data_IF_001124868198
#
_entry.id   IF_001124868198
#
_cell.length_a   1.000
_cell.length_b   1.000
_cell.length_c   1.000
_cell.angle_alpha   90.00
_cell.angle_beta   90.00
_cell.angle_gamma   90.00
#
_symmetry.space_group_name_H-M   'P 1'
#
loop_
_entity.id
_entity.type
_entity.pdbx_description
1 polymer ?
#
# COMPACT_ATOMS: atom_id res chain seq x y z
N UNK A 1 37.01 -12.35 42.72
CA UNK A 1 36.95 -12.89 41.72
C UNK A 1 36.63 -12.66 40.27
N UNK A 2 37.70 -12.54 39.43
CA UNK A 2 36.97 -11.40 38.05
C UNK A 2 35.68 -12.39 37.23
N UNK A 3 35.47 -11.82 36.74
CA UNK A 3 34.57 -12.33 35.39
C UNK A 3 35.46 -11.86 34.16
N UNK A 4 35.90 -12.84 33.31
CA UNK A 4 35.81 -12.93 31.67
C UNK A 4 34.97 -12.99 31.01
N UNK A 5 34.15 -12.46 30.59
CA UNK A 5 33.60 -12.82 29.12
C UNK A 5 34.16 -12.78 28.11
N UNK A 6 33.98 -14.33 27.37
CA UNK A 6 34.89 -14.89 26.12
C UNK A 6 33.60 -14.84 25.13
N UNK A 7 33.53 -13.98 24.38
CA UNK A 7 33.07 -13.80 22.82
C UNK A 7 33.32 -14.87 22.03
N UNK A 8 32.34 -15.63 21.26
CA UNK A 8 32.62 -16.54 20.61
C UNK A 8 31.87 -15.76 19.24
N UNK A 9 33.11 -15.16 18.10
CA UNK A 9 31.92 -14.67 16.96
C UNK A 9 32.72 -16.02 16.02
N UNK A 10 31.34 -16.68 15.41
CA UNK A 10 31.24 -17.13 14.90
C UNK A 10 30.91 -16.63 13.39
N UNK A 11 32.21 -17.33 12.23
CA UNK A 11 31.73 -17.49 10.80
C UNK A 11 31.47 -18.20 10.33
N UNK A 12 30.44 -18.16 9.51
CA UNK A 12 29.90 -18.76 8.36
C UNK A 12 30.14 -18.51 6.98
N UNK A 13 31.30 -19.58 6.31
CA UNK A 13 31.84 -19.35 4.84
C UNK A 13 30.81 -20.44 4.57
N UNK A 14 29.88 -20.55 3.28
CA UNK A 14 30.02 -21.66 2.31
C UNK A 14 30.27 -21.04 0.97
N UNK A 15 30.95 -22.02 0.06
CA UNK A 15 31.21 -21.90 -1.12
C UNK A 15 30.41 -23.04 -1.77
N UNK A 16 30.49 -22.64 -3.64
CA UNK A 16 30.14 -23.69 -3.92
C UNK A 16 29.99 -23.49 -5.70
N UNK A 17 30.95 -23.31 -6.38
CA UNK A 17 31.74 -24.14 -7.24
C UNK A 17 30.53 -24.41 -8.27
N UNK A 18 30.66 -23.59 -9.68
CA UNK A 18 30.96 -24.09 -11.05
C UNK A 18 30.03 -25.26 -11.90
N UNK A 19 29.17 -25.18 -12.62
CA UNK A 19 29.85 -25.00 -13.82
C UNK A 19 28.55 -25.71 -14.91
N UNK A 20 28.30 -25.28 -16.27
CA UNK A 20 28.62 -25.76 -17.11
C UNK A 20 28.60 -25.02 -18.49
N UNK A 21 29.45 -25.28 -19.78
CA UNK A 21 29.16 -24.39 -20.96
C UNK A 21 28.63 -24.81 -22.01
N UNK A 22 28.35 -24.03 -22.60
CA UNK A 22 27.56 -24.63 -24.15
C UNK A 22 28.20 -22.90 -24.85
N UNK A 23 28.05 -23.75 -26.27
CA UNK A 23 28.41 -22.38 -27.28
C UNK A 23 27.94 -22.06 -28.28
N UNK A 24 28.38 -21.00 -28.90
CA UNK A 24 28.13 -20.04 -30.25
C UNK A 24 27.59 -20.53 -31.20
N UNK A 25 26.41 -19.51 -31.51
CA UNK A 25 26.75 -19.23 -32.88
C UNK A 25 26.30 -17.67 -33.38
N UNK A 26 26.87 -16.72 -33.54
CA UNK A 26 26.38 -15.13 -34.37
C UNK A 26 26.27 -15.69 -35.81
N UNK A 27 25.16 -15.13 -36.01
CA UNK A 27 25.01 -14.60 -37.99
C UNK A 27 24.70 -13.16 -37.90
N UNK A 28 25.73 -12.53 -38.83
CA UNK A 28 25.17 -11.22 -38.99
C UNK A 28 24.26 -11.23 -39.95
N UNK A 29 23.44 -9.78 -39.90
CA UNK A 29 22.82 -9.86 -41.55
C UNK A 29 22.65 -8.37 -41.23
N UNK A 30 23.28 -7.40 -41.97
CA UNK A 30 22.59 -6.17 -42.53
C UNK A 30 21.86 -5.76 -43.43
N UNK A 31 21.10 -5.11 -42.77
CA UNK A 31 20.05 -4.54 -44.37
C UNK A 31 19.65 -3.39 -43.67
N UNK A 32 19.57 -2.39 -44.92
CA UNK A 32 20.06 -1.37 -44.84
C UNK A 32 18.48 -0.20 -44.64
N UNK A 33 18.92 1.14 -44.43
CA UNK A 33 17.99 2.16 -43.79
C UNK A 33 17.18 2.30 -44.90
N UNK A 34 15.99 2.93 -44.02
CA UNK A 34 14.79 3.81 -44.84
C UNK A 34 14.36 4.74 -43.69
N UNK A 35 14.76 6.04 -43.66
CA UNK A 35 14.27 7.06 -43.39
C UNK A 35 13.16 7.56 -43.30
N UNK A 36 12.15 7.92 -41.90
CA UNK A 36 10.95 8.66 -41.64
C UNK A 36 11.17 9.33 -40.36
N UNK A 37 10.80 10.78 -40.16
CA UNK A 37 11.18 11.60 -40.05
C UNK A 37 10.19 12.07 -38.44
N UNK A 38 11.02 11.96 -37.05
CA UNK A 38 10.46 12.42 -36.39
C UNK A 38 9.52 14.38 -36.25
N UNK A 39 8.15 14.18 -36.01
CA UNK A 39 7.93 15.71 -36.13
C UNK A 39 8.93 16.30 -34.56
N UNK A 40 8.74 17.90 -34.93
CA UNK A 40 9.98 19.06 -33.72
C UNK A 40 9.06 18.77 -32.56
N UNK A 41 9.77 18.22 -31.62
CA UNK A 41 8.93 18.79 -30.21
C UNK A 41 9.15 20.31 -30.51
N UNK A 42 8.80 21.18 -29.59
CA UNK A 42 8.71 22.57 -28.88
C UNK A 42 9.53 22.45 -27.71
N UNK A 43 10.88 21.96 -27.88
CA UNK A 43 11.45 22.60 -26.80
C UNK A 43 12.57 23.66 -27.20
N UNK A 44 12.34 24.91 -26.03
CA UNK A 44 12.67 25.99 -26.29
C UNK A 44 14.24 26.11 -25.78
N UNK A 45 15.73 26.59 -26.44
CA UNK A 45 16.52 26.68 -25.60
C UNK A 45 16.81 28.01 -24.54
N UNK A 46 16.77 27.52 -23.44
CA UNK A 46 16.85 28.67 -22.57
C UNK A 46 18.65 28.76 -22.87
N UNK A 47 18.86 30.27 -22.78
CA UNK A 47 20.00 31.15 -22.60
C UNK A 47 20.33 31.60 -21.59
N UNK A 48 21.76 30.60 -21.26
CA UNK A 48 22.18 30.84 -19.62
C UNK A 48 22.86 32.17 -20.09
N UNK A 49 22.18 33.17 -18.92
CA UNK A 49 22.78 34.37 -18.67
C UNK A 49 23.41 33.92 -17.28
N UNK A 50 24.73 33.98 -17.52
CA UNK A 50 25.45 34.11 -15.55
C UNK A 50 24.81 34.99 -15.14
N UNK A 51 24.68 35.17 -13.71
CA UNK A 51 24.42 36.62 -12.76
C UNK A 51 25.18 35.90 -11.75
N UNK A 52 26.35 37.13 -11.21
CA UNK A 52 26.90 36.71 -10.23
C UNK A 52 26.29 36.49 -9.03
N UNK A 53 26.92 35.76 -7.78
CA UNK A 53 26.29 35.21 -6.40
C UNK A 53 25.84 36.54 -5.77
N UNK A 54 24.58 36.49 -5.56
CA UNK A 54 24.05 37.46 -4.46
C UNK A 54 22.84 36.56 -3.34
N UNK A 55 23.83 35.88 -2.52
CA UNK A 55 23.20 35.11 -1.45
C UNK A 55 22.79 36.03 -0.58
N UNK A 56 21.88 36.43 -0.46
CA UNK A 56 20.77 37.03 0.53
C UNK A 56 19.03 37.45 -0.24
N UNK A 57 18.75 37.68 -0.77
CA UNK A 57 17.06 37.04 -1.27
C UNK A 57 16.41 36.37 -1.99
N UNK A 58 17.35 35.08 -2.47
CA UNK A 58 16.83 34.20 -3.27
C UNK A 58 15.91 33.73 -2.55
N UNK A 59 15.72 32.71 -1.25
CA UNK A 59 14.68 31.80 -0.69
C UNK A 59 13.63 32.30 -0.66
N UNK A 60 13.73 33.57 -0.33
CA UNK A 60 12.34 34.33 -0.78
C UNK A 60 11.53 34.21 -1.78
N UNK A 61 11.89 34.12 -2.86
CA UNK A 61 11.29 33.92 -3.98
C UNK A 61 11.08 32.21 -4.69
N UNK A 62 11.49 31.53 -4.23
CA UNK A 62 11.57 30.14 -4.45
C UNK A 62 10.42 29.79 -3.60
N UNK A 63 10.41 30.06 -2.55
CA UNK A 63 9.15 29.58 -1.14
C UNK A 63 7.82 30.31 -1.79
N UNK A 64 7.76 31.35 -2.23
CA UNK A 64 6.40 32.32 -3.03
C UNK A 64 6.46 31.33 -4.24
N UNK A 65 6.91 31.13 -5.57
CA UNK A 65 6.55 29.99 -6.25
C UNK A 65 6.26 28.76 -6.06
N UNK A 66 6.29 27.79 -5.10
CA UNK A 66 6.15 27.00 -4.47
C UNK A 66 4.84 27.04 -3.89
N UNK A 67 4.49 27.59 -2.90
CA UNK A 67 3.35 28.55 -2.48
C UNK A 67 2.38 28.38 -3.74
N UNK A 68 2.45 29.59 -4.68
CA UNK A 68 1.55 29.68 -5.62
C UNK A 68 1.21 27.96 -6.16
N UNK A 69 2.12 27.61 -6.44
CA UNK A 69 1.78 26.00 -7.05
C UNK A 69 1.22 24.96 -6.12
N UNK A 70 0.97 25.05 -5.08
CA UNK A 70 0.38 24.22 -4.32
C UNK A 70 -0.97 25.11 -4.19
N UNK A 71 -1.05 26.65 -4.31
CA UNK A 71 -2.26 27.11 -4.23
C UNK A 71 -3.05 26.70 -5.77
N UNK A 72 -2.51 26.50 -6.81
CA UNK A 72 -3.08 26.00 -7.71
C UNK A 72 -3.52 24.26 -7.76
N UNK A 73 -2.42 23.42 -6.91
CA UNK A 73 -3.07 22.08 -6.31
C UNK A 73 -4.25 22.15 -5.65
N UNK A 74 -4.51 22.95 -4.29
CA UNK A 74 -5.80 22.73 -3.37
C UNK A 74 -7.05 23.56 -4.34
N UNK A 75 -6.53 24.47 -5.24
CA UNK A 75 -8.08 24.98 -5.79
C UNK A 75 -8.54 23.62 -6.61
N UNK A 76 -7.80 22.78 -7.60
CA UNK A 76 -7.62 21.64 -8.53
C UNK A 76 -8.37 20.32 -7.99
N UNK A 77 -8.11 20.26 -6.86
CA UNK A 77 -8.47 19.17 -5.91
C UNK A 77 -9.18 19.09 -5.46
N UNK A 78 -9.67 20.30 -4.73
CA UNK A 78 -11.00 20.63 -4.26
C UNK A 78 -12.44 20.81 -5.50
N UNK A 79 -11.99 21.18 -6.37
CA UNK A 79 -13.50 21.45 -7.94
C UNK A 79 -13.13 19.59 -8.01
N UNK A 80 -12.27 19.13 -7.49
CA UNK A 80 -12.40 17.41 -8.34
C UNK A 80 -13.28 16.90 -7.12
N UNK A 81 -13.26 16.75 -6.19
CA UNK A 81 -14.01 16.50 -4.58
C UNK A 81 -15.41 16.86 -4.72
N UNK A 82 -15.91 18.49 -4.98
CA UNK A 82 -16.99 19.44 -5.07
C UNK A 82 -17.94 17.92 -6.06
N UNK A 83 -17.64 17.49 -6.91
CA UNK A 83 -18.29 17.17 -8.06
C UNK A 83 -19.25 15.76 -7.66
N UNK A 84 -18.69 15.19 -6.23
CA UNK A 84 -19.19 13.23 -5.96
C UNK A 84 -19.77 13.46 -4.67
N UNK A 85 -20.58 14.55 -4.37
CA UNK A 85 -20.77 15.26 -3.10
C UNK A 85 -21.99 14.21 -3.30
N UNK A 86 -22.55 13.21 -3.31
CA UNK A 86 -23.84 12.28 -3.25
C UNK A 86 -23.04 10.90 -2.30
N UNK A 87 -23.05 11.30 -0.84
CA UNK A 87 -23.12 9.92 0.14
C UNK A 87 -24.08 8.99 -0.33
N UNK A 88 -23.46 8.24 -1.08
CA UNK A 88 -24.29 6.72 -1.14
C UNK A 88 -24.37 5.95 0.24
N UNK A 89 -25.90 6.55 0.46
CA UNK A 89 -26.73 5.62 1.79
C UNK A 89 -26.30 3.76 1.58
N UNK A 90 -25.30 3.61 2.25
CA UNK A 90 -25.43 2.10 2.50
C UNK A 90 -26.46 1.37 2.98
N UNK A 91 -27.32 0.49 2.36
CA UNK A 91 -28.32 -0.15 3.49
C UNK A 91 -27.59 -0.92 4.76
N UNK A 92 -28.13 0.02 5.93
CA UNK A 92 -27.41 -0.67 7.27
C UNK A 92 -27.50 -1.72 7.35
N UNK A 93 -28.41 -2.40 7.10
CA UNK A 93 -28.70 -4.03 6.86
C UNK A 93 -27.95 -5.11 6.51
N UNK A 94 -26.96 -4.27 5.31
CA UNK A 94 -25.50 -5.24 4.80
C UNK A 94 -24.19 -4.63 5.37
N UNK A 95 -24.21 -3.76 6.36
CA UNK A 95 -22.93 -2.84 6.49
C UNK A 95 -23.48 -2.46 7.76
N UNK A 96 -23.07 -3.75 8.94
CA UNK A 96 -23.42 -3.45 10.21
C UNK A 96 -22.33 -2.63 11.14
N UNK A 97 -21.20 -1.98 10.50
CA UNK A 97 -20.19 -1.50 11.32
C UNK A 97 -20.49 -0.29 11.59
N UNK A 98 -19.93 0.17 12.75
CA UNK A 98 -19.61 1.65 13.33
C UNK A 98 -18.30 2.07 12.35
N UNK A 99 -18.14 3.65 11.88
CA UNK A 99 -16.85 3.53 10.82
C UNK A 99 -15.97 4.35 11.63
N UNK A 100 -15.22 4.47 12.01
CA UNK A 100 -14.18 5.53 13.12
C UNK A 100 -13.15 6.03 12.10
N UNK A 101 -13.12 7.66 11.23
CA UNK A 101 -12.50 8.29 10.79
C UNK A 101 -11.50 8.78 11.15
N UNK A 102 -10.02 9.07 11.34
CA UNK A 102 -9.26 10.06 12.42
C UNK A 102 -8.57 10.60 10.89
N UNK A 103 -8.74 12.25 10.88
CA UNK A 103 -7.82 12.73 9.63
C UNK A 103 -6.27 12.75 10.01
N UNK A 104 -5.71 12.54 9.04
CA UNK A 104 -4.26 12.72 9.10
C UNK A 104 -3.44 11.26 8.97
N UNK A 105 -4.86 10.31 9.00
CA UNK A 105 -4.54 8.70 9.36
C UNK A 105 -4.32 7.97 8.32
N UNK A 106 -3.90 6.90 7.43
CA UNK A 106 -4.50 6.05 6.32
C UNK A 106 -5.05 5.19 6.53
N UNK A 107 -5.64 5.21 7.29
CA UNK A 107 -6.66 4.07 7.79
C UNK A 107 -8.29 4.23 8.39
N UNK A 108 -9.00 3.40 8.22
CA UNK A 108 -10.19 3.94 9.15
C UNK A 108 -10.36 2.37 9.55
N UNK A 109 -10.87 2.61 10.94
CA UNK A 109 -11.37 1.59 11.76
C UNK A 109 -13.04 1.21 11.99
N UNK A 110 -13.59 0.28 11.54
CA UNK A 110 -14.76 -0.10 11.31
C UNK A 110 -14.86 -1.72 12.62
N UNK A 111 -16.22 -0.94 13.70
CA UNK A 111 -16.34 -1.76 15.13
C UNK A 111 -17.36 -2.19 15.16
N UNK A 112 -17.81 -3.56 15.65
CA UNK A 112 -19.38 -4.44 15.40
C UNK A 112 -19.03 -4.98 16.67
N UNK A 113 -20.38 -5.24 17.30
CA UNK A 113 -20.23 -6.05 18.90
C UNK A 113 -20.85 -7.44 17.85
N UNK A 114 -20.63 -8.66 18.21
CA UNK A 114 -21.38 -9.95 17.37
C UNK A 114 -21.46 -11.01 18.51
N UNK A 115 -22.90 -11.35 18.86
CA UNK A 115 -22.63 -12.69 19.87
C UNK A 115 -21.11 -12.84 21.13
N UNK A 116 -21.37 -11.22 21.68
CA UNK A 116 -20.28 -11.08 22.92
C UNK A 116 -18.46 -10.98 22.09
N UNK A 117 -18.46 -11.42 21.02
CA UNK A 117 -17.18 -10.86 20.25
C UNK A 117 -17.14 -9.69 19.87
N UNK A 118 -15.92 -9.04 19.83
CA UNK A 118 -15.65 -7.86 19.31
C UNK A 118 -15.02 -7.89 18.14
N UNK A 119 -15.48 -7.24 17.28
CA UNK A 119 -15.08 -7.30 15.65
C UNK A 119 -14.25 -6.00 15.66
N UNK A 120 -13.07 -5.68 15.46
CA UNK A 120 -12.21 -4.50 14.68
C UNK A 120 -12.02 -5.39 13.26
N UNK A 121 -12.15 -4.03 12.08
CA UNK A 121 -11.24 -4.03 10.79
C UNK A 121 -10.71 -2.90 10.85
N UNK A 122 -9.31 -2.76 10.29
CA UNK A 122 -8.80 -1.94 10.03
C UNK A 122 -8.30 -1.65 8.41
N UNK A 123 -9.17 -0.86 7.80
CA UNK A 123 -9.07 -0.49 6.37
C UNK A 123 -7.89 0.57 5.84
N UNK A 124 -7.10 -0.06 5.01
CA UNK A 124 -5.70 0.66 4.57
C UNK A 124 -6.10 1.23 3.24
N UNK A 125 -5.78 2.90 2.73
CA UNK A 125 -5.78 2.93 1.66
C UNK A 125 -5.19 2.05 0.51
N UNK A 126 -6.10 2.38 -0.91
CA UNK A 126 -5.51 1.27 -1.69
C UNK A 126 -4.10 1.88 -2.20
N UNK A 127 -3.20 0.70 -3.14
CA UNK A 127 -1.89 0.99 -3.17
C UNK A 127 -0.76 1.16 -2.41
N UNK A 128 -1.46 0.74 -0.86
CA UNK A 128 -0.23 0.17 0.24
C UNK A 128 0.11 -1.24 0.23
N UNK A 129 -0.05 -1.74 -1.50
CA UNK A 129 0.96 -3.18 -1.49
C UNK A 129 2.23 -2.87 -0.62
N UNK A 130 2.44 -3.40 0.45
CA UNK A 130 3.68 -4.36 1.40
C UNK A 130 4.22 -4.57 0.43
N UNK A 131 5.40 -3.92 0.05
CA UNK A 131 6.25 -4.79 -1.32
C UNK A 131 7.29 -5.29 -0.67
N UNK A 132 6.39 -6.60 0.05
CA UNK A 132 7.40 -7.54 0.76
C UNK A 132 8.70 -8.46 -0.19
N UNK A 133 8.55 -8.20 -1.29
CA UNK A 133 9.31 -8.95 -1.95
C UNK A 133 9.85 -8.51 -3.24
N UNK A 134 10.94 -7.20 -2.59
CA UNK A 134 11.87 -6.43 -3.88
C UNK A 134 13.51 -7.36 -4.06
N UNK A 135 12.73 -8.26 -3.97
CA UNK A 135 13.92 -9.37 -3.93
C UNK A 135 13.79 -10.55 -5.09
N UNK A 136 13.78 -10.25 -6.59
CA UNK A 136 14.07 -10.86 -7.67
C UNK A 136 13.83 -9.64 -8.95
N UNK A 137 14.88 -9.08 -9.37
CA UNK A 137 14.91 -8.45 -10.23
C UNK A 137 15.85 -9.23 -11.04
N UNK A 138 15.03 -10.04 -11.59
CA UNK A 138 15.57 -11.16 -12.93
C UNK A 138 14.89 -10.43 -14.19
N UNK A 139 15.62 -9.55 -14.30
CA UNK A 139 15.45 -9.09 -15.79
C UNK A 139 15.69 -9.96 -17.35
N UNK A 140 14.35 -10.81 -17.61
CA UNK A 140 13.99 -11.22 -18.61
C UNK A 140 12.76 -10.34 -19.38
N UNK A 141 13.29 -9.32 -19.99
CA UNK A 141 12.16 -8.55 -21.05
C UNK A 141 11.62 -9.82 -22.02
N UNK A 142 10.55 -10.77 -22.04
CA UNK A 142 9.94 -11.12 -23.00
C UNK A 142 8.41 -10.59 -22.75
N UNK A 143 7.91 -9.87 -23.52
CA UNK A 143 6.50 -9.39 -23.65
C UNK A 143 5.38 -10.30 -23.35
N UNK A 144 4.67 -9.67 -21.93
CA UNK A 144 3.17 -9.89 -22.18
C UNK A 144 2.64 -8.47 -21.41
N UNK A 145 1.97 -7.71 -22.01
CA UNK A 145 1.81 -6.43 -21.29
C UNK A 145 0.19 -6.74 -20.75
N UNK A 146 -0.02 -7.57 -19.95
CA UNK A 146 -1.07 -7.62 -19.43
C UNK A 146 -1.05 -7.99 -17.59
N UNK A 147 -0.30 -7.44 -16.62
CA UNK A 147 -0.42 -7.24 -15.25
C UNK A 147 0.10 -6.06 -15.00
N UNK A 148 -0.57 -4.93 -15.08
CA UNK A 148 -0.73 -3.98 -14.00
C UNK A 148 -1.60 -2.61 -13.43
N UNK A 149 -2.96 -3.74 -14.15
CA UNK A 149 -4.54 -2.77 -14.04
C UNK A 149 -5.11 -3.73 -12.96
N UNK A 150 -4.86 -4.69 -11.99
CA UNK A 150 -5.32 -5.69 -10.96
C UNK A 150 -5.52 -5.14 -9.75
N UNK A 151 -4.06 -4.29 -9.53
CA UNK A 151 -4.41 -3.64 -8.19
C UNK A 151 -4.88 -2.64 -7.57
N UNK A 152 -5.26 -2.04 -8.85
CA UNK A 152 -5.99 -0.61 -8.57
C UNK A 152 -6.70 -0.41 -7.85
N UNK A 153 -7.57 -1.67 -7.91
CA UNK A 153 -8.97 -1.72 -7.29
C UNK A 153 -9.48 -2.59 -5.86
N UNK A 154 -8.26 -3.00 -5.28
CA UNK A 154 -7.63 -3.34 -4.34
C UNK A 154 -7.69 -2.70 -2.96
N UNK A 155 -7.94 -3.33 -1.57
CA UNK A 155 -8.05 -2.69 -0.77
C UNK A 155 -7.47 -3.55 0.43
N UNK A 156 -6.76 -3.19 1.12
CA UNK A 156 -5.91 -4.05 2.09
C UNK A 156 -6.56 -3.63 3.59
N UNK A 157 -6.77 -4.98 4.27
CA UNK A 157 -7.57 -4.96 5.03
C UNK A 157 -7.12 -5.84 6.19
N UNK A 158 -7.33 -5.56 7.97
CA UNK A 158 -6.94 -6.62 8.76
C UNK A 158 -8.56 -6.40 9.54
N UNK A 159 -8.76 -7.83 9.83
CA UNK A 159 -10.27 -8.34 10.65
C UNK A 159 -9.64 -9.42 11.99
N UNK A 160 -10.10 -8.10 13.23
CA UNK A 160 -9.49 -8.63 14.33
C UNK A 160 -10.82 -9.55 15.30
N UNK A 161 -10.74 -10.48 15.48
CA UNK A 161 -11.85 -11.24 16.16
C UNK A 161 -11.85 -11.19 17.29
N UNK A 162 -12.04 -10.73 18.67
CA UNK A 162 -11.88 -10.63 19.84
C UNK A 162 -13.05 -11.13 20.92
N UNK A 163 -12.59 -12.40 22.06
CA UNK A 163 -13.66 -12.80 22.59
C UNK A 163 -13.27 -12.69 23.60
N UNK A 164 -14.40 -12.71 24.70
CA UNK A 164 -14.45 -12.53 25.40
C UNK A 164 -13.37 -12.99 26.96
N UNK A 165 -12.80 -13.78 26.26
CA UNK A 165 -11.48 -14.68 26.98
C UNK A 165 -10.32 -13.15 26.72
N UNK A 166 -9.97 -12.63 25.65
CA UNK A 166 -9.12 -11.68 25.58
C UNK A 166 -8.10 -12.34 24.28
N UNK A 167 -8.48 -13.55 23.88
CA UNK A 167 -7.90 -14.38 22.31
C UNK A 167 -8.60 -13.68 21.53
N UNK A 168 -7.57 -13.29 20.63
CA UNK A 168 -8.08 -12.56 19.03
C UNK A 168 -7.44 -13.63 18.04
N UNK A 169 -8.42 -13.82 16.85
CA UNK A 169 -7.90 -14.15 15.49
C UNK A 169 -7.90 -12.58 14.53
N UNK A 170 -6.65 -12.84 14.10
CA UNK A 170 -6.57 -11.63 13.22
C UNK A 170 -6.18 -12.33 11.89
N UNK A 171 -7.19 -11.53 11.06
CA UNK A 171 -6.77 -11.90 9.78
C UNK A 171 -6.26 -10.74 8.23
N UNK A 172 -5.02 -10.89 7.99
CA UNK A 172 -4.68 -10.21 6.97
C UNK A 172 -5.12 -10.51 5.39
N UNK A 173 -5.94 -9.79 5.24
CA UNK A 173 -7.24 -9.39 4.10
C UNK A 173 -7.20 -8.68 2.54
N UNK A 174 -7.25 -9.01 1.72
CA UNK A 174 -7.54 -7.96 0.71
C UNK A 174 -8.77 -7.96 0.16
N UNK A 175 -9.17 -7.05 0.19
CA UNK A 175 -10.64 -6.90 -0.60
C UNK A 175 -10.76 -6.88 -2.07
N UNK A 176 -11.34 -7.07 -3.11
CA UNK A 176 -11.60 -6.64 -4.02
C UNK A 176 -12.73 -6.45 -4.67
N UNK A 177 -13.30 -5.90 -6.07
CA UNK A 177 -14.77 -5.48 -6.36
C UNK A 177 -16.42 -7.10 -5.79
N UNK A 178 -15.65 -7.93 -5.86
CA UNK A 178 -16.89 -8.84 -5.90
C UNK A 178 -16.31 -9.95 -4.61
N UNK A 179 -15.12 -9.66 -4.05
CA UNK A 179 -14.57 -11.03 -2.99
C UNK A 179 -13.70 -10.33 -2.49
N UNK A 180 -13.16 -10.94 -0.95
CA UNK A 180 -12.24 -10.47 -0.15
C UNK A 180 -11.45 -11.97 -0.20
N UNK A 181 -10.36 -11.80 -0.18
CA UNK A 181 -9.51 -12.94 0.11
C UNK A 181 -8.77 -12.96 0.99
N UNK A 182 -8.46 -14.04 2.01
CA UNK A 182 -7.40 -14.34 3.34
C UNK A 182 -6.18 -14.30 2.34
N UNK A 183 -5.72 -13.65 3.21
CA UNK A 183 -3.67 -13.85 2.83
C UNK A 183 -3.17 -14.69 3.92
N UNK A 184 -3.66 -14.54 5.28
CA UNK A 184 -3.04 -14.70 6.43
C UNK A 184 -3.93 -14.85 7.22
N UNK A 185 -3.54 -15.55 8.49
CA UNK A 185 -4.24 -15.60 9.68
C UNK A 185 -3.42 -15.96 11.14
N UNK A 186 -3.54 -14.93 12.25
CA UNK A 186 -3.17 -15.50 13.21
C UNK A 186 -3.52 -15.33 14.53
N UNK A 187 -2.93 -16.10 15.73
CA UNK A 187 -4.00 -16.18 16.82
C UNK A 187 -3.06 -15.12 18.15
N UNK A 188 -4.06 -14.29 18.68
CA UNK A 188 -2.95 -13.42 19.38
C UNK A 188 -3.53 -13.28 20.56
N UNK A 189 -2.75 -12.52 21.41
CA UNK A 189 -3.47 -12.09 22.96
C UNK A 189 -3.06 -10.37 22.51
N UNK A 190 -4.49 -9.84 22.85
CA UNK A 190 -3.73 -8.21 22.88
C UNK A 190 -3.30 -7.34 24.05
N UNK A 191 -2.92 -8.08 25.25
CA UNK A 191 -2.59 -7.75 26.58
C UNK A 191 -0.51 -8.48 26.37
N UNK A 192 -0.72 -8.72 25.66
CA UNK A 192 1.06 -9.82 25.78
C UNK A 192 2.24 -9.08 24.90
N UNK A 193 2.00 -7.62 25.20
CA UNK A 193 2.85 -6.56 24.47
C UNK A 193 3.90 -6.22 24.90
N UNK A 194 4.56 -7.75 25.78
CA UNK A 194 5.70 -7.72 26.12
C UNK A 194 6.74 -8.20 25.78
N UNK A 195 6.49 -8.95 24.67
CA UNK A 195 6.87 -10.17 23.89
C UNK A 195 6.88 -10.27 22.25
N UNK A 196 7.03 -9.53 22.32
CA UNK A 196 6.59 -9.35 20.62
C UNK A 196 7.98 -10.19 19.82
N UNK A 197 8.53 -11.33 20.43
CA UNK A 197 9.40 -12.20 20.23
C UNK A 197 9.26 -13.63 20.05
N UNK A 198 9.07 -13.98 18.77
CA UNK A 198 8.40 -15.66 18.61
C UNK A 198 6.76 -16.63 18.87
N UNK A 199 6.24 -15.74 18.95
CA UNK A 199 4.81 -16.61 18.47
C UNK A 199 4.93 -17.04 16.67
N UNK A 200 4.48 -18.33 16.60
CA UNK A 200 3.97 -18.90 15.46
C UNK A 200 2.71 -18.33 14.84
N UNK A 201 3.16 -17.64 13.20
CA UNK A 201 2.12 -16.89 12.85
C UNK A 201 0.77 -18.17 12.01
N UNK A 202 1.17 -19.27 11.98
CA UNK A 202 0.81 -20.08 11.28
C UNK A 202 1.67 -20.78 9.88
N UNK A 203 0.94 -21.54 9.04
CA UNK A 203 1.46 -21.89 7.70
C UNK A 203 0.71 -20.97 7.39
N UNK A 204 1.39 -20.45 5.67
CA UNK A 204 0.29 -20.00 4.63
C UNK A 204 -1.07 -20.45 4.42
N UNK A 205 -2.25 -19.19 4.28
CA UNK A 205 -3.45 -19.89 4.64
C UNK A 205 -3.82 -20.46 2.95
N UNK A 206 -2.57 -20.40 2.25
CA UNK A 206 -3.22 -21.51 0.81
C UNK A 206 -2.68 -23.65 1.02
N UNK A 207 -1.79 -23.02 2.44
CA UNK A 207 -1.40 -24.58 3.05
C UNK A 207 -2.65 -25.51 3.65
N UNK A 208 -3.39 -24.41 4.27
CA UNK A 208 -4.55 -25.16 4.89
C UNK A 208 -5.35 -26.02 4.19
N UNK A 209 -6.12 -26.83 4.67
CA UNK A 209 -6.79 -27.84 4.45
C UNK A 209 -8.20 -26.62 3.50
N UNK A 210 -8.68 -27.55 2.34
CA UNK A 210 -9.48 -27.02 1.86
C UNK A 210 -11.25 -26.18 2.65
N UNK A 211 -11.46 -27.87 3.34
CA UNK A 211 -12.73 -27.06 3.85
C UNK A 211 -12.25 -26.08 5.13
N UNK A 212 -11.37 -26.16 5.71
CA UNK A 212 -10.47 -25.20 6.99
C UNK A 212 -10.49 -23.94 5.89
N UNK A 213 -10.46 -23.51 5.22
CA UNK A 213 -10.24 -22.34 4.45
C UNK A 213 -11.67 -21.95 3.94
N UNK A 214 -12.54 -22.62 3.45
CA UNK A 214 -13.94 -22.26 3.00
C UNK A 214 -14.62 -21.98 4.89
N UNK A 215 -14.56 -22.53 5.38
CA UNK A 215 -15.00 -22.29 6.99
C UNK A 215 -14.43 -21.06 7.31
N UNK A 216 -13.50 -20.57 6.96
CA UNK A 216 -12.60 -19.27 7.50
C UNK A 216 -13.05 -17.82 6.71
N UNK A 217 -13.79 -18.55 5.30
CA UNK A 217 -14.46 -17.66 5.01
C UNK A 217 -16.04 -17.25 5.00
N UNK A 218 -16.53 -18.32 5.62
CA UNK A 218 -18.20 -18.72 6.13
C UNK A 218 -17.91 -17.59 7.69
N UNK A 219 -16.45 -18.19 8.80
CA UNK A 219 -16.17 -17.16 9.97
C UNK A 219 -16.53 -15.85 9.56
N UNK A 220 -15.82 -15.26 8.57
CA UNK A 220 -15.98 -13.58 8.40
C UNK A 220 -17.19 -13.45 8.02
N UNK A 221 -17.73 -14.08 6.80
CA UNK A 221 -19.03 -13.49 6.26
C UNK A 221 -20.35 -13.43 7.15
N UNK A 222 -20.35 -14.34 8.23
CA UNK A 222 -21.47 -14.11 9.63
C UNK A 222 -21.10 -13.12 10.50
N UNK A 223 -20.22 -12.74 10.08
CA UNK A 223 -19.65 -11.62 11.30
C UNK A 223 -19.86 -10.06 10.45
N UNK A 224 -20.22 -9.78 9.47
CA UNK A 224 -20.77 -9.08 8.52
C UNK A 224 -19.27 -8.67 7.72
N UNK A 225 -18.09 -9.33 7.73
CA UNK A 225 -17.42 -9.49 6.55
C UNK A 225 -17.91 -9.86 5.23
N UNK A 226 -18.03 -9.03 4.27
CA UNK A 226 -18.93 -9.75 2.61
C UNK A 226 -18.40 -8.71 2.00
N UNK A 227 -18.03 -9.82 0.51
CA UNK A 227 -18.43 -9.41 -0.31
C UNK A 227 -19.15 -7.73 -1.17
N UNK A 228 -20.13 -7.92 -0.77
CA UNK A 228 -21.31 -6.92 -0.89
C UNK A 228 -20.81 -5.42 -0.10
N UNK A 229 -19.90 -5.39 0.58
CA UNK A 229 -19.55 -4.41 1.11
C UNK A 229 -18.15 -3.39 0.56
N UNK A 230 -17.50 -4.13 -0.78
CA UNK A 230 -16.28 -4.01 -0.68
C UNK A 230 -16.51 -2.80 -1.81
N UNK A 231 -17.47 -2.77 -2.80
CA UNK A 231 -17.58 -1.50 -3.44
C UNK A 231 -17.22 -0.18 -2.56
N UNK A 232 -18.48 -0.20 -1.45
CA UNK A 232 -18.95 1.04 -0.90
C UNK A 232 -17.17 1.39 -0.27
N UNK A 233 -17.01 0.10 0.10
CA UNK A 233 -15.57 0.21 1.38
C UNK A 233 -14.31 1.03 0.23
N UNK A 234 -14.66 0.38 -0.64
CA UNK A 234 -13.35 1.22 -1.76
C UNK A 234 -13.93 2.93 -2.29
N UNK A 235 -14.99 2.80 -2.48
CA UNK A 235 -15.46 4.39 -2.82
C UNK A 235 -14.83 5.35 -1.36
N UNK A 236 -15.41 4.82 -0.52
CA UNK A 236 -15.34 5.34 0.58
C UNK A 236 -13.59 5.76 1.00
N UNK A 237 -12.77 4.75 0.93
CA UNK A 237 -11.19 4.83 0.67
C UNK A 237 -10.70 6.13 -0.13
N UNK A 238 -10.98 6.03 -1.38
CA UNK A 238 -10.43 7.22 -2.66
C UNK A 238 -11.42 7.88 -2.08
N UNK A 239 -12.46 8.17 -1.42
CA UNK A 239 -13.13 9.84 -0.97
C UNK A 239 -11.73 10.08 0.14
N UNK A 240 -11.51 9.51 0.82
CA UNK A 240 -10.74 9.71 1.88
C UNK A 240 -9.23 10.22 1.47
N UNK A 241 -8.72 9.25 0.87
CA UNK A 241 -7.30 9.77 0.38
C UNK A 241 -7.77 11.12 -0.48
N UNK A 242 -8.59 11.10 -1.57
CA UNK A 242 -8.98 12.53 -1.88
C UNK A 242 -8.46 13.93 -0.69
N UNK A 243 -9.20 13.30 0.33
CA UNK A 243 -9.43 14.13 1.85
C UNK A 243 -8.08 14.14 2.25
N UNK A 244 -7.65 13.37 2.98
CA UNK A 244 -5.94 13.59 3.04
C UNK A 244 -4.75 13.82 2.36
N UNK A 245 -5.16 14.19 0.94
CA UNK A 245 -4.36 14.37 0.08
C UNK A 245 -4.57 16.22 0.00
N UNK A 246 -5.66 16.69 0.36
CA UNK A 246 -6.04 18.24 0.51
C UNK A 246 -5.77 18.75 1.76
N UNK A 247 -6.00 17.61 3.02
CA UNK A 247 -5.37 17.92 4.12
C UNK A 247 -3.68 18.03 4.34
N UNK A 248 -2.66 17.20 3.60
CA UNK A 248 -1.32 16.91 3.66
C UNK A 248 -1.22 18.44 2.43
N UNK A 249 -1.82 19.13 1.66
CA UNK A 249 -1.25 20.14 0.80
C UNK A 249 -1.22 21.36 1.60
N UNK A 250 -2.39 21.40 2.73
CA UNK A 250 -2.50 22.95 3.82
C UNK A 250 -1.56 22.97 4.69
N UNK A 251 -1.16 21.48 4.87
CA UNK A 251 -0.42 21.28 5.76
C UNK A 251 1.27 21.88 5.30
N UNK A 252 1.27 21.08 3.92
CA UNK A 252 2.84 21.61 3.18
C UNK A 252 2.65 22.97 2.61
N UNK A 253 1.42 23.38 3.08
CA UNK A 253 1.72 24.95 2.44
C UNK A 253 1.77 25.81 3.66
N UNK A 254 1.22 25.15 4.98
CA UNK A 254 1.81 26.09 6.14
C UNK A 254 3.15 25.80 6.57
N UNK A 255 3.93 24.77 6.31
CA UNK A 255 5.33 24.63 6.11
C UNK A 255 6.22 25.83 5.61
N UNK A 256 5.65 25.64 4.18
CA UNK A 256 6.40 26.39 3.52
C UNK A 256 6.16 27.96 3.80
N UNK A 257 5.16 28.48 4.25
CA UNK A 257 5.14 30.06 4.88
C UNK A 257 5.55 29.97 6.11
N UNK A 258 6.19 29.09 7.37
CA UNK A 258 7.13 29.18 7.80
C UNK A 258 8.18 30.16 8.14
#
# INVERSE_FOLDING_TARGET
>A
MGFALCIRRSASTLASVCGRVARAQAVSAIVNRSSLVPKPSLLRPFVSRGFPYSTATEPLKSDQTLIQVIDSEIKDSFEADDHDADEETIDSSDFPFKIEDNPGHRTVTLTREYNGEQIKVEVSMPGLAMDENEDDVDDDEDGDGRHEKSNESSIPLVVTVTKKSGLSLEFSCTAFPDEIVIDGLSVNRPDDSSEEQLTYDGPDFQELDENMRKSFHKFLETRGIKASATDFLYEYMMKKDSREYLLWLKKLKTFVQE
#
